data_IF_185135006381
#
_entry.id   IF_185135006381
#
_cell.length_a   1.000
_cell.length_b   1.000
_cell.length_c   1.000
_cell.angle_alpha   90.00
_cell.angle_beta   90.00
_cell.angle_gamma   90.00
#
_symmetry.space_group_name_H-M   'P 1'
#
loop_
_entity.id
_entity.type
_entity.pdbx_description
1 polymer ?
#
# COMPACT_ATOMS: atom_id res chain seq x y z
N UNK A 1 33.43 53.94 29.41
CA UNK A 1 33.17 52.36 30.09
C UNK A 1 31.41 51.94 30.61
N UNK A 2 31.06 51.01 29.99
CA UNK A 2 29.86 50.58 29.44
C UNK A 2 29.44 50.19 31.13
N UNK A 3 28.23 50.09 31.34
CA UNK A 3 27.27 49.39 32.55
C UNK A 3 26.17 49.98 32.52
N UNK A 4 24.96 49.05 31.64
CA UNK A 4 23.73 49.36 32.23
C UNK A 4 23.23 48.05 32.68
N UNK A 5 22.93 48.18 33.83
CA UNK A 5 22.45 46.67 34.60
C UNK A 5 21.03 46.71 34.30
N UNK A 6 20.47 45.17 34.08
CA UNK A 6 19.24 44.92 33.50
C UNK A 6 18.52 45.10 34.67
N UNK A 7 16.97 44.66 34.12
CA UNK A 7 15.75 43.68 34.89
C UNK A 7 14.63 44.77 35.13
N UNK A 8 13.66 44.35 34.72
CA UNK A 8 12.50 43.31 34.26
C UNK A 8 11.60 43.71 33.91
N UNK A 9 11.28 43.04 32.64
CA UNK A 9 10.14 42.77 31.70
C UNK A 9 9.41 41.83 32.14
N UNK A 10 8.26 42.01 32.89
CA UNK A 10 7.35 40.96 33.38
C UNK A 10 6.05 41.14 32.68
N UNK A 11 6.49 40.48 31.42
CA UNK A 11 4.89 40.63 30.37
C UNK A 11 4.41 39.03 30.07
N UNK A 12 3.55 38.82 31.56
CA UNK A 12 3.12 37.52 31.17
C UNK A 12 1.77 37.10 30.04
N UNK A 13 2.17 37.07 28.75
CA UNK A 13 1.42 36.49 27.49
C UNK A 13 1.68 34.98 27.73
N UNK A 14 0.91 34.32 28.02
CA UNK A 14 0.70 33.00 28.33
C UNK A 14 0.44 32.61 26.53
N UNK A 15 1.09 31.91 25.52
CA UNK A 15 1.15 31.55 24.22
C UNK A 15 -0.34 30.76 24.46
N UNK A 16 -1.26 30.51 23.69
CA UNK A 16 -2.63 30.05 23.89
C UNK A 16 -1.75 28.82 22.46
N UNK A 17 -2.18 26.94 23.17
CA UNK A 17 -1.49 26.41 23.24
C UNK A 17 -1.64 26.13 21.92
N UNK A 18 -0.53 26.11 20.67
CA UNK A 18 -0.33 25.80 19.85
C UNK A 18 -0.53 23.88 20.07
N UNK A 19 -2.05 23.64 19.96
CA UNK A 19 -2.14 21.94 19.27
C UNK A 19 -0.66 22.03 18.30
N UNK A 20 -0.20 21.32 18.04
CA UNK A 20 -0.08 21.16 17.07
C UNK A 20 -0.19 19.81 16.68
N UNK A 21 -0.74 20.25 15.68
CA UNK A 21 -1.32 19.43 14.57
C UNK A 21 -0.19 18.15 14.40
N UNK A 22 -0.01 16.97 15.20
CA UNK A 22 0.75 15.88 14.20
C UNK A 22 0.86 16.25 12.93
N UNK A 23 1.85 16.64 11.76
CA UNK A 23 1.13 16.42 10.59
C UNK A 23 0.83 14.98 10.52
N UNK A 24 -0.26 14.85 9.94
CA UNK A 24 -0.78 13.88 9.73
C UNK A 24 -0.07 13.02 8.63
N UNK A 25 0.50 12.02 8.72
CA UNK A 25 1.62 11.28 8.03
C UNK A 25 0.65 10.88 6.66
N UNK A 26 0.82 11.83 5.55
CA UNK A 26 0.66 11.15 4.80
C UNK A 26 -0.08 9.93 4.30
N UNK A 27 -0.87 9.06 4.37
CA UNK A 27 -1.95 8.03 4.61
C UNK A 27 -1.57 7.79 2.37
N UNK A 28 -0.22 7.57 1.98
CA UNK A 28 -0.56 7.84 0.73
C UNK A 28 -0.70 5.68 0.64
N UNK A 29 -1.39 5.83 -0.68
CA UNK A 29 -1.49 4.73 -1.00
C UNK A 29 -1.06 4.21 -2.68
N UNK A 30 -0.78 2.64 -3.18
CA UNK A 30 -0.81 2.70 -4.60
C UNK A 30 -1.86 2.23 -5.26
N UNK A 31 -2.40 2.86 -6.41
CA UNK A 31 -3.31 2.46 -7.09
C UNK A 31 -2.48 1.66 -8.09
N UNK A 32 -2.44 0.10 -8.43
CA UNK A 32 -1.75 -0.39 -9.64
C UNK A 32 -3.17 -0.93 -10.35
N UNK A 33 -2.84 -0.88 -11.92
CA UNK A 33 -3.84 -1.44 -12.70
C UNK A 33 -2.84 -3.15 -13.01
N UNK A 34 -3.91 -3.99 -13.12
CA UNK A 34 -4.03 -5.02 -13.47
C UNK A 34 -3.32 -5.10 -15.13
N UNK A 35 -2.73 -5.52 -15.85
CA UNK A 35 -2.61 -5.88 -17.13
C UNK A 35 -2.39 -6.77 -17.99
N UNK A 36 -1.61 -7.92 -17.31
CA UNK A 36 -1.58 -9.49 -17.69
C UNK A 36 -2.28 -10.21 -16.08
N UNK A 37 -2.95 -11.46 -16.52
CA UNK A 37 -2.92 -12.43 -15.69
C UNK A 37 -3.05 -13.72 -16.08
N UNK A 38 -1.81 -14.88 -15.51
CA UNK A 38 -1.83 -16.29 -16.51
C UNK A 38 -1.72 -17.50 -15.31
N UNK A 39 -2.11 -18.14 -16.06
CA UNK A 39 -2.40 -19.62 -14.80
C UNK A 39 -1.46 -20.17 -15.69
N UNK A 40 -0.35 -20.06 -14.85
CA UNK A 40 1.19 -20.73 -15.31
C UNK A 40 1.37 -22.14 -14.65
N UNK A 41 0.49 -22.66 -14.16
CA UNK A 41 0.40 -23.98 -13.93
C UNK A 41 -0.05 -24.68 -15.03
N UNK A 42 -0.81 -24.08 -15.98
CA UNK A 42 -1.90 -24.90 -16.93
C UNK A 42 -1.65 -23.77 -18.14
N UNK A 43 -0.35 -23.23 -18.33
CA UNK A 43 0.42 -22.08 -19.15
C UNK A 43 -0.67 -21.13 -20.04
N UNK A 44 -2.18 -20.54 -19.37
CA UNK A 44 -2.80 -20.13 -19.81
C UNK A 44 -3.01 -18.63 -19.41
N UNK A 45 -3.41 -17.70 -20.30
CA UNK A 45 -3.98 -16.44 -19.99
C UNK A 45 -5.46 -16.65 -19.56
N UNK A 46 -5.66 -15.92 -18.17
CA UNK A 46 -7.15 -15.68 -17.61
C UNK A 46 -7.74 -14.37 -17.58
N UNK A 47 -8.96 -13.98 -17.80
CA UNK A 47 -9.42 -12.69 -17.95
C UNK A 47 -9.05 -12.20 -16.79
N UNK A 48 -8.88 -10.97 -16.45
CA UNK A 48 -8.09 -10.26 -15.27
C UNK A 48 -9.84 -9.95 -14.59
N UNK A 49 -9.74 -10.40 -13.11
CA UNK A 49 -11.39 -10.44 -12.27
C UNK A 49 -11.24 -9.11 -11.59
N UNK A 50 -9.47 -8.49 -11.08
CA UNK A 50 -9.51 -7.29 -10.73
C UNK A 50 -8.75 -6.44 -11.09
N UNK A 51 -8.90 -5.73 -12.21
CA UNK A 51 -8.45 -4.49 -13.10
C UNK A 51 -7.55 -3.23 -12.21
N UNK A 52 -8.43 -3.20 -11.31
CA UNK A 52 -7.63 -2.23 -10.72
C UNK A 52 -7.48 -2.48 -8.93
N UNK A 53 -6.58 -1.78 -8.01
CA UNK A 53 -6.49 -2.62 -7.34
C UNK A 53 -5.56 -1.61 -6.32
N UNK A 54 -5.95 -1.15 -4.89
CA UNK A 54 -5.58 -0.13 -3.82
C UNK A 54 -4.86 -0.98 -2.80
N UNK A 55 -3.60 -0.10 -2.38
CA UNK A 55 -2.80 -0.60 -1.79
C UNK A 55 -2.28 0.44 -0.33
N UNK A 56 -2.88 0.70 0.51
CA UNK A 56 -2.33 1.62 1.62
C UNK A 56 -0.88 1.03 2.01
N UNK A 57 -0.26 2.65 1.91
CA UNK A 57 1.50 2.39 2.38
C UNK A 57 1.40 1.92 3.54
N UNK A 58 0.81 1.79 4.88
CA UNK A 58 0.75 1.50 6.14
C UNK A 58 0.80 0.03 6.50
N UNK A 59 -0.01 -0.75 4.71
CA UNK A 59 0.02 -2.53 4.89
C UNK A 59 1.09 -2.85 4.23
N UNK A 60 1.95 -2.28 4.08
CA UNK A 60 2.89 -2.63 2.89
C UNK A 60 4.91 -2.50 3.52
N UNK A 61 5.03 -3.61 3.47
CA UNK A 61 6.16 -3.65 4.12
C UNK A 61 7.52 -3.67 3.00
N UNK A 62 8.25 -2.89 3.58
CA UNK A 62 9.84 -2.22 2.70
C UNK A 62 11.11 -3.76 2.40
N UNK A 63 11.01 -4.86 1.44
CA UNK A 63 11.67 -5.86 1.21
C UNK A 63 12.58 -5.96 0.17
N UNK A 64 13.84 -5.00 0.42
CA UNK A 64 14.56 -4.68 -0.61
C UNK A 64 14.38 -3.83 -1.49
N UNK A 65 13.97 -2.41 -1.05
CA UNK A 65 13.28 -1.72 -2.31
C UNK A 65 11.79 -2.10 -3.25
N UNK A 66 11.65 -3.44 -2.51
CA UNK A 66 9.99 -3.36 -2.89
C UNK A 66 9.43 -3.52 -2.09
N UNK A 67 7.83 -2.81 -1.92
CA UNK A 67 6.88 -2.68 -1.28
C UNK A 67 6.06 -4.10 -0.96
N UNK A 68 6.16 -4.65 -0.69
CA UNK A 68 5.10 -6.36 -0.53
C UNK A 68 4.09 -6.36 0.48
N UNK A 69 2.97 -7.03 -0.12
CA UNK A 69 2.08 -7.44 1.04
C UNK A 69 1.16 -8.73 0.84
N UNK A 70 1.33 -9.54 1.95
CA UNK A 70 0.91 -10.79 1.68
C UNK A 70 -0.80 -10.64 2.43
N UNK A 71 -1.14 -11.54 1.29
CA UNK A 71 -2.69 -11.73 1.49
C UNK A 71 -3.33 -13.16 1.71
N UNK A 72 -4.01 -13.58 2.49
CA UNK A 72 -4.66 -14.61 2.19
C UNK A 72 -6.30 -14.42 2.20
N UNK A 73 -6.47 -14.75 0.81
CA UNK A 73 -8.28 -14.51 0.56
C UNK A 73 -8.69 -16.14 0.82
N UNK A 74 -9.86 -15.85 1.41
CA UNK A 74 -10.51 -17.38 1.44
C UNK A 74 -12.11 -17.13 1.38
N UNK A 75 -12.56 -18.28 0.25
CA UNK A 75 -14.09 -18.47 0.19
C UNK A 75 -14.73 -19.67 -0.31
N UNK A 76 -15.85 -19.81 0.06
CA UNK A 76 -16.01 -21.34 0.34
C UNK A 76 -16.00 -22.23 -0.43
N UNK A 77 -15.16 -21.78 -2.20
CA UNK A 77 -14.78 -23.14 -2.67
C UNK A 77 -12.98 -22.81 -2.85
N UNK A 78 -12.53 -21.62 -2.53
CA UNK A 78 -10.71 -21.81 -2.80
C UNK A 78 -10.14 -21.11 -1.75
N UNK A 79 -8.96 -21.42 -1.14
CA UNK A 79 -8.10 -20.85 -0.36
C UNK A 79 -6.87 -19.77 -1.28
N UNK A 80 -6.75 -18.81 -1.26
CA UNK A 80 -5.23 -18.09 -2.07
C UNK A 80 -4.30 -17.92 -1.09
N UNK A 81 -3.05 -18.44 -0.90
CA UNK A 81 -2.09 -16.86 -0.35
C UNK A 81 -1.25 -16.17 -1.70
N UNK A 82 -1.90 -14.87 -1.57
CA UNK A 82 -0.74 -13.70 -2.60
C UNK A 82 -0.06 -13.22 -1.48
N UNK A 83 1.23 -12.74 -2.90
CA UNK A 83 2.09 -11.84 -2.60
C UNK A 83 1.94 -11.21 -4.10
N UNK A 84 1.73 -9.47 -3.08
CA UNK A 84 2.38 -8.51 -3.94
C UNK A 84 3.53 -7.94 -3.56
N UNK A 85 4.06 -7.74 -4.81
CA UNK A 85 5.23 -6.80 -4.95
C UNK A 85 4.67 -5.74 -5.98
N UNK A 86 5.42 -4.30 -5.38
CA UNK A 86 5.66 -3.33 -6.05
C UNK A 86 6.67 -1.94 -6.23
N UNK A 87 7.41 -2.37 -7.19
CA UNK A 87 8.67 -2.00 -7.64
C UNK A 87 8.54 0.17 -7.20
N UNK A 88 8.38 0.98 -6.45
CA UNK A 88 8.13 2.16 -6.23
C UNK A 88 9.15 2.87 -6.91
N UNK A 89 10.15 2.60 -7.79
CA UNK A 89 11.04 2.94 -8.37
C UNK A 89 10.85 3.51 -10.18
N UNK A 90 10.43 2.17 -10.39
CA UNK A 90 9.56 1.69 -11.95
C UNK A 90 8.49 2.37 -11.72
N UNK A 91 7.51 2.10 -10.87
CA UNK A 91 6.05 1.43 -10.92
C UNK A 91 5.34 0.29 -11.53
N UNK A 92 6.49 -0.21 -11.17
CA UNK A 92 5.90 -2.15 -11.69
C UNK A 92 5.25 -2.94 -10.88
N UNK A 93 3.95 -3.72 -11.00
CA UNK A 93 3.50 -4.53 -10.21
C UNK A 93 3.42 -6.13 -10.53
N UNK A 94 3.81 -6.79 -10.01
CA UNK A 94 3.42 -8.23 -9.78
C UNK A 94 2.60 -8.38 -8.52
N UNK A 95 1.88 -9.82 -8.95
CA UNK A 95 1.21 -10.65 -7.74
C UNK A 95 1.85 -12.14 -8.29
N UNK A 96 1.74 -12.51 -7.43
CA UNK A 96 1.97 -14.06 -7.67
C UNK A 96 0.71 -14.76 -6.05
N UNK A 97 -0.13 -15.58 -6.55
CA UNK A 97 -1.21 -16.11 -5.84
C UNK A 97 -0.79 -18.13 -6.51
N UNK A 98 -1.02 -18.43 -5.67
CA UNK A 98 -1.07 -20.17 -4.93
C UNK A 98 -2.72 -20.18 -4.49
N UNK A 99 -3.53 -20.40 -5.78
CA UNK A 99 -5.21 -21.16 -5.30
C UNK A 99 -5.05 -22.40 -5.02
N UNK A 100 -5.63 -22.74 -4.02
CA UNK A 100 -6.04 -24.35 -3.74
C UNK A 100 -7.69 -24.37 -4.07
N UNK A 101 -8.21 -25.17 -5.52
CA UNK A 101 -9.41 -25.26 -5.45
C UNK A 101 -10.40 -26.36 -4.86
N UNK A 102 -10.74 -26.38 -4.12
CA UNK A 102 -11.34 -27.48 -3.05
C UNK A 102 -12.17 -28.17 -3.49
N UNK A 103 -12.98 -27.97 -4.79
CA UNK A 103 -14.05 -28.76 -5.80
C UNK A 103 -13.12 -29.59 -6.43
N UNK A 104 -11.89 -28.97 -7.13
CA UNK A 104 -11.20 -29.87 -8.09
C UNK A 104 -10.01 -30.87 -7.25
N UNK A 105 -10.03 -30.49 -6.18
CA UNK A 105 -8.66 -30.85 -5.11
C UNK A 105 -7.16 -30.70 -5.90
N UNK A 106 -7.37 -29.37 -6.59
CA UNK A 106 -6.11 -28.66 -7.44
C UNK A 106 -5.37 -27.50 -6.97
N UNK A 107 -4.10 -27.56 -7.04
CA UNK A 107 -3.21 -25.95 -6.66
C UNK A 107 -2.72 -25.38 -8.30
N UNK A 108 -3.22 -24.00 -8.20
CA UNK A 108 -2.72 -23.61 -9.31
C UNK A 108 -1.87 -22.00 -8.61
N UNK A 109 -0.33 -22.20 -9.64
CA UNK A 109 0.01 -20.58 -9.33
C UNK A 109 -0.52 -19.80 -10.70
N UNK A 110 -1.08 -18.31 -10.19
CA UNK A 110 -1.49 -17.47 -10.99
C UNK A 110 -0.62 -16.43 -10.87
N UNK A 111 -0.28 -15.62 -12.10
CA UNK A 111 0.93 -14.10 -11.69
C UNK A 111 0.17 -13.46 -12.53
N UNK A 112 0.63 -12.02 -12.26
CA UNK A 112 -0.27 -11.13 -12.56
C UNK A 112 0.70 -10.00 -12.68
N UNK A 113 0.59 -8.91 -13.94
CA UNK A 113 1.38 -7.95 -13.79
C UNK A 113 1.02 -6.50 -14.11
N UNK A 114 1.35 -5.69 -14.07
CA UNK A 114 0.88 -4.41 -14.28
C UNK A 114 1.58 -2.98 -13.83
N UNK A 115 1.03 -1.68 -13.74
CA UNK A 115 1.48 -0.33 -13.30
C UNK A 115 0.83 -0.16 -12.31
N UNK A 116 1.35 0.62 -11.89
CA UNK A 116 1.05 1.00 -10.33
C UNK A 116 1.44 2.93 -10.11
N UNK A 117 0.82 3.59 -9.46
CA UNK A 117 1.00 5.13 -9.22
C UNK A 117 0.79 5.56 -7.67
N UNK A 118 1.74 5.66 -7.27
CA UNK A 118 1.25 6.40 -5.85
C UNK A 118 0.38 7.56 -5.76
N UNK A 119 -0.75 7.53 -5.35
CA UNK A 119 -1.83 7.99 -4.63
C UNK A 119 -1.93 8.87 -3.30
N UNK A 120 -2.60 9.78 -3.18
CA UNK A 120 -2.91 10.52 -1.71
C UNK A 120 -4.08 9.80 -1.18
N UNK A 121 -3.98 9.82 0.38
CA UNK A 121 -5.40 9.22 0.85
C UNK A 121 -6.43 9.65 0.73
N UNK A 122 -6.54 11.13 0.26
CA UNK A 122 -7.80 10.97 0.26
C UNK A 122 -9.09 10.35 -0.74
N UNK A 123 -8.49 9.27 -1.77
CA UNK A 123 -8.97 8.74 -2.69
C UNK A 123 -9.99 7.46 -1.95
N UNK A 124 -9.42 6.80 -0.74
CA UNK A 124 -10.38 6.04 -0.36
C UNK A 124 -12.06 6.16 -0.24
N UNK A 125 -12.26 7.63 -0.09
CA UNK A 125 -13.48 7.98 0.38
C UNK A 125 -14.54 7.89 -1.29
N UNK A 126 -14.70 7.11 -1.98
CA UNK A 126 -15.30 7.05 -3.24
C UNK A 126 -15.87 6.28 -3.87
N UNK A 127 -16.14 5.20 -2.87
CA UNK A 127 -16.55 3.74 -3.42
C UNK A 127 -17.22 3.15 -2.15
#
# INVERSE_FOLDING_TARGET
MKSLALASLSALAAPFGVAAAEPSEERGAYRCKVETMRNVSMAKNLPIAEPERVFALDRLEDRGGQLVLEEVVVDPHSESLVTHRIDPATGHYEASAMLSDHAMGEQYQIESTGTCERVPASVESEQ
#
